data_IF_185650172849
#
_entry.id   IF_185650172849
#
_cell.length_a   1.000
_cell.length_b   1.000
_cell.length_c   1.000
_cell.angle_alpha   90.00
_cell.angle_beta   90.00
_cell.angle_gamma   90.00
#
_symmetry.space_group_name_H-M   'P 1'
#
loop_
_entity.id
_entity.type
_entity.pdbx_description
1 polymer ?
#
# COMPACT_ATOMS: atom_id res chain seq x y z
N UNK A 1 15.76 -16.56 34.54
CA UNK A 1 16.99 -16.85 33.25
C UNK A 1 15.98 -16.50 32.29
N UNK A 2 15.35 -15.56 31.40
CA UNK A 2 14.94 -15.55 30.17
C UNK A 2 16.53 -15.34 29.39
N UNK A 3 16.27 -16.00 28.20
CA UNK A 3 17.04 -15.73 26.97
C UNK A 3 17.29 -15.08 26.67
N UNK A 4 18.58 -13.95 26.80
CA UNK A 4 18.65 -12.82 25.84
C UNK A 4 18.93 -13.12 24.52
N UNK A 5 17.52 -13.30 23.73
CA UNK A 5 17.22 -12.74 22.49
C UNK A 5 18.68 -12.07 21.58
N UNK A 6 19.54 -12.14 20.98
CA UNK A 6 20.44 -11.49 20.66
C UNK A 6 19.45 -9.95 19.54
N UNK A 7 20.03 -9.07 20.00
CA UNK A 7 19.21 -7.72 19.40
C UNK A 7 19.69 -7.93 17.85
N UNK A 8 20.26 -8.49 17.51
CA UNK A 8 21.00 -8.61 16.47
C UNK A 8 19.78 -9.05 14.83
N UNK A 9 19.02 -9.23 15.62
CA UNK A 9 17.98 -10.53 14.96
C UNK A 9 16.51 -9.13 13.90
N UNK A 10 16.30 -8.31 14.83
CA UNK A 10 15.57 -7.92 14.69
C UNK A 10 15.39 -6.94 13.57
N UNK A 11 16.85 -6.43 12.98
CA UNK A 11 17.29 -5.92 11.69
C UNK A 11 16.80 -6.65 10.85
N UNK A 12 16.81 -8.01 10.93
CA UNK A 12 16.65 -9.07 9.70
C UNK A 12 15.21 -9.42 9.46
N UNK A 13 13.81 -9.22 10.58
CA UNK A 13 12.95 -9.49 9.96
C UNK A 13 12.38 -8.69 8.87
N UNK A 14 11.28 -9.06 8.13
CA UNK A 14 10.92 -8.32 6.76
C UNK A 14 11.81 -7.66 6.12
N UNK A 15 12.96 -7.69 5.93
CA UNK A 15 14.15 -7.12 5.21
C UNK A 15 14.16 -8.05 3.88
N UNK A 16 13.87 -9.31 3.85
CA UNK A 16 13.89 -9.90 2.68
C UNK A 16 12.42 -9.85 2.18
N UNK A 17 12.43 -9.97 0.35
CA UNK A 17 11.77 -9.79 -0.35
C UNK A 17 10.29 -10.60 -0.37
N UNK A 18 9.95 -11.28 0.55
CA UNK A 18 9.44 -12.52 0.41
C UNK A 18 7.74 -12.26 0.69
N UNK A 19 6.78 -12.89 -0.07
CA UNK A 19 5.30 -12.83 0.69
C UNK A 19 5.37 -14.57 1.08
N UNK A 20 4.84 -14.58 2.45
CA UNK A 20 4.15 -15.81 2.74
C UNK A 20 3.17 -16.22 2.59
N UNK A 21 3.01 -17.35 1.98
CA UNK A 21 1.46 -17.54 2.12
C UNK A 21 0.96 -18.70 2.56
N UNK A 22 -0.26 -19.43 3.00
CA UNK A 22 -0.49 -20.63 3.70
C UNK A 22 0.29 -22.21 3.46
N UNK A 23 0.30 -22.14 2.29
CA UNK A 23 1.12 -23.13 1.37
C UNK A 23 2.43 -22.81 1.12
N UNK A 24 3.05 -21.69 0.76
CA UNK A 24 3.98 -21.54 0.39
C UNK A 24 4.70 -20.42 0.23
N UNK A 25 6.15 -19.86 0.05
CA UNK A 25 6.63 -18.27 0.33
C UNK A 25 6.72 -18.18 -1.48
N UNK A 26 6.50 -16.52 -1.65
CA UNK A 26 6.91 -15.99 -2.85
C UNK A 26 8.20 -15.19 -2.72
N UNK A 27 9.20 -15.45 -3.81
CA UNK A 27 10.45 -14.50 -3.38
C UNK A 27 10.42 -13.67 -4.75
N UNK A 28 9.59 -12.19 -4.36
CA UNK A 28 9.81 -11.08 -5.20
C UNK A 28 10.49 -10.50 -5.65
N UNK A 29 12.05 -11.27 -5.06
CA UNK A 29 13.28 -10.64 -6.22
C UNK A 29 13.28 -11.37 -7.73
N UNK A 30 13.08 -12.77 -7.52
CA UNK A 30 13.24 -13.80 -8.29
C UNK A 30 11.83 -14.23 -9.52
N UNK A 31 11.16 -12.93 -8.34
CA UNK A 31 9.45 -14.34 -8.68
C UNK A 31 9.14 -15.05 -8.99
N UNK A 32 9.45 -16.30 -8.26
CA UNK A 32 9.04 -17.45 -8.30
C UNK A 32 8.57 -18.06 -6.37
N UNK A 33 8.09 -19.16 -7.10
CA UNK A 33 7.15 -19.99 -6.04
C UNK A 33 8.50 -20.50 -5.04
N UNK A 34 8.76 -20.74 -4.14
CA UNK A 34 9.60 -21.55 -3.33
C UNK A 34 9.17 -21.52 -1.78
N UNK A 35 9.78 -22.38 -1.05
CA UNK A 35 9.39 -23.37 0.18
C UNK A 35 9.57 -22.38 1.25
N UNK A 36 8.74 -22.76 2.45
CA UNK A 36 8.47 -22.04 3.66
C UNK A 36 9.99 -22.27 4.41
N UNK A 37 10.92 -21.23 4.32
CA UNK A 37 12.33 -21.06 5.19
C UNK A 37 12.11 -20.45 6.47
N UNK A 38 12.95 -20.28 7.39
CA UNK A 38 12.82 -19.96 8.66
C UNK A 38 14.05 -18.75 8.65
N UNK A 39 14.90 -19.04 7.67
CA UNK A 39 16.01 -18.22 6.88
C UNK A 39 15.19 -16.77 6.06
N UNK A 40 13.79 -16.60 5.82
CA UNK A 40 13.25 -15.82 5.10
C UNK A 40 12.57 -14.47 6.40
N UNK A 41 13.01 -14.71 7.32
CA UNK A 41 12.65 -14.18 8.77
C UNK A 41 11.70 -12.88 8.27
N UNK A 42 9.92 -13.75 8.06
CA UNK A 42 9.20 -12.94 7.62
C UNK A 42 8.09 -13.15 8.97
N UNK A 43 7.75 -11.74 9.85
CA UNK A 43 6.55 -11.56 10.33
C UNK A 43 5.23 -11.18 9.30
N UNK A 44 5.30 -11.12 8.32
CA UNK A 44 4.15 -10.66 7.61
C UNK A 44 3.70 -12.14 6.86
N UNK A 45 2.06 -12.40 7.21
CA UNK A 45 1.86 -13.74 6.50
C UNK A 45 0.52 -13.35 5.90
N UNK A 46 0.47 -14.29 4.96
CA UNK A 46 -1.09 -13.97 3.81
C UNK A 46 -1.69 -15.23 4.36
N UNK A 47 -2.97 -14.85 4.72
CA UNK A 47 -3.77 -16.05 5.10
C UNK A 47 -4.29 -16.62 4.54
N UNK A 48 -4.26 -17.34 3.21
CA UNK A 48 -4.59 -17.57 2.14
C UNK A 48 -3.43 -18.50 1.09
N UNK A 49 -3.93 -19.84 0.66
CA UNK A 49 -3.07 -20.60 -0.46
C UNK A 49 -2.68 -19.28 -1.48
N UNK A 50 -1.30 -19.10 -1.91
CA UNK A 50 -1.16 -19.07 -3.35
C UNK A 50 -1.82 -19.85 -4.44
N UNK A 51 -2.27 -19.60 -6.04
CA UNK A 51 -2.49 -20.06 -6.52
C UNK A 51 -2.06 -19.31 -8.07
N UNK A 52 -1.03 -19.60 -8.38
CA UNK A 52 -0.64 -19.14 -9.96
C UNK A 52 -1.45 -19.28 -11.07
N UNK A 53 -2.75 -20.07 -11.05
CA UNK A 53 -3.61 -20.37 -12.46
C UNK A 53 -4.89 -19.40 -11.72
N UNK A 54 -5.10 -18.55 -10.71
CA UNK A 54 -5.97 -18.54 -10.49
C UNK A 54 -6.15 -16.80 -11.31
N UNK A 55 -6.85 -16.67 -11.55
CA UNK A 55 -7.72 -15.11 -12.14
C UNK A 55 -8.52 -14.29 -11.78
N UNK A 56 -8.84 -12.98 -12.14
CA UNK A 56 -9.56 -12.27 -11.08
C UNK A 56 -10.42 -10.89 -12.62
N UNK A 57 -10.81 -11.69 -13.29
CA UNK A 57 -12.08 -11.05 -14.22
C UNK A 57 -12.98 -9.79 -13.79
N UNK A 58 -13.52 -10.75 -12.47
CA UNK A 58 -14.58 -9.27 -12.02
C UNK A 58 -13.33 -8.39 -11.33
N UNK A 59 -12.41 -8.49 -10.55
CA UNK A 59 -11.52 -7.11 -10.39
C UNK A 59 -11.13 -6.58 -11.72
N UNK A 60 -10.37 -7.08 -12.78
CA UNK A 60 -10.20 -6.15 -13.95
C UNK A 60 -11.34 -5.62 -14.43
N UNK A 61 -12.95 -6.15 -14.35
CA UNK A 61 -13.75 -5.37 -14.88
C UNK A 61 -14.05 -3.79 -13.47
N UNK A 62 -13.73 -4.71 -12.90
CA UNK A 62 -14.06 -3.34 -11.67
C UNK A 62 -12.94 -1.86 -12.04
N UNK A 63 -11.62 -2.36 -12.29
CA UNK A 63 -10.86 -1.50 -12.63
C UNK A 63 -10.95 -0.67 -13.53
N UNK A 64 -11.51 -1.29 -15.03
CA UNK A 64 -11.68 -0.71 -16.19
C UNK A 64 -12.84 0.38 -15.37
N UNK A 65 -13.94 -0.07 -15.21
CA UNK A 65 -15.15 0.66 -14.06
C UNK A 65 -14.54 2.16 -13.72
N UNK A 66 -13.44 1.95 -12.47
CA UNK A 66 -13.53 2.91 -11.65
C UNK A 66 -12.44 3.95 -12.54
N UNK A 67 -11.65 3.42 -13.60
CA UNK A 67 -10.58 4.46 -14.20
C UNK A 67 -11.17 5.10 -15.20
N UNK A 68 -12.39 4.65 -15.79
CA UNK A 68 -13.29 5.13 -16.82
C UNK A 68 -12.50 4.71 -18.15
N UNK A 69 -12.40 3.09 -17.91
CA UNK A 69 -11.48 2.70 -19.20
C UNK A 69 -10.56 2.81 -20.08
N UNK A 70 -9.83 3.82 -18.86
CA UNK A 70 -8.37 4.59 -19.06
C UNK A 70 -7.38 3.41 -18.88
N UNK A 71 -6.69 2.90 -20.01
CA UNK A 71 -5.54 1.67 -19.74
C UNK A 71 -3.90 2.22 -19.19
N UNK A 72 -4.12 3.50 -19.16
CA UNK A 72 -3.02 4.21 -18.40
C UNK A 72 -2.90 4.19 -17.21
N UNK A 73 -4.37 4.87 -16.28
CA UNK A 73 -4.30 4.45 -14.96
C UNK A 73 -4.93 3.04 -14.45
N UNK A 74 -5.00 2.28 -15.41
CA UNK A 74 -5.32 0.62 -14.96
C UNK A 74 -3.46 0.09 -14.78
N UNK A 75 -2.90 0.43 -15.80
CA UNK A 75 -1.49 0.16 -16.51
C UNK A 75 -0.56 0.33 -14.09
N UNK A 76 -1.16 1.60 -14.32
CA UNK A 76 -0.65 2.57 -13.06
C UNK A 76 -1.35 1.78 -11.36
N UNK A 77 -2.17 1.65 -11.81
CA UNK A 77 -2.96 0.96 -10.38
C UNK A 77 -2.45 -0.66 -10.21
N UNK A 78 -1.93 -1.46 -11.22
CA UNK A 78 -1.49 -2.38 -11.37
C UNK A 78 0.22 -2.17 -10.81
N UNK A 79 0.58 -1.32 -10.85
CA UNK A 79 2.15 -1.37 -10.53
C UNK A 79 1.73 -0.87 -8.81
N UNK A 80 1.08 -0.25 -8.77
CA UNK A 80 1.08 0.60 -7.06
C UNK A 80 0.46 -0.68 -6.51
N UNK A 81 -0.69 -1.72 -7.05
CA UNK A 81 -1.11 -2.51 -6.05
C UNK A 81 0.20 -3.43 -6.05
N UNK A 82 0.92 -3.47 -6.77
CA UNK A 82 2.40 -4.66 -6.99
C UNK A 82 3.31 -3.72 -5.98
N UNK A 83 3.30 -2.85 -6.04
CA UNK A 83 4.36 -1.77 -5.03
C UNK A 83 4.08 -2.17 -3.59
N UNK A 84 3.01 -2.41 -3.24
CA UNK A 84 2.45 -2.46 -1.88
C UNK A 84 2.56 -3.35 -1.18
N UNK A 85 3.17 -4.83 -2.33
CA UNK A 85 3.60 -6.07 -2.19
C UNK A 85 5.09 -6.24 -1.57
N UNK A 86 5.99 -5.18 -2.23
CA UNK A 86 7.18 -5.08 -2.06
C UNK A 86 7.78 -4.55 -0.20
N UNK A 87 8.72 -5.60 0.15
CA UNK A 87 9.29 -4.96 1.44
C UNK A 87 10.02 -4.12 1.31
N UNK A 88 10.13 -2.82 0.53
CA UNK A 88 11.42 -2.07 0.54
C UNK A 88 10.47 -0.84 -0.42
N UNK A 89 10.66 0.22 0.12
CA UNK A 89 10.72 1.48 -0.59
C UNK A 89 11.12 2.34 -1.74
N UNK A 90 11.83 1.47 -2.29
CA UNK A 90 12.97 2.18 -3.60
C UNK A 90 12.14 3.08 -4.51
N UNK A 91 11.09 3.22 -4.58
CA UNK A 91 10.25 4.36 -5.49
C UNK A 91 10.11 5.26 -4.47
N UNK A 92 9.83 5.61 -3.43
CA UNK A 92 9.82 6.59 -2.53
C UNK A 92 8.50 7.72 -3.18
N UNK A 93 7.33 6.89 -2.87
CA UNK A 93 6.40 7.20 -3.34
C UNK A 93 4.60 7.01 -2.29
N UNK A 94 4.25 8.00 -1.89
CA UNK A 94 2.84 8.12 -1.23
C UNK A 94 1.58 8.25 -2.36
N UNK A 95 0.65 7.53 -2.00
CA UNK A 95 -0.48 7.14 -3.20
C UNK A 95 -1.50 7.78 -2.66
N UNK A 96 -2.49 8.74 -3.41
CA UNK A 96 -3.54 9.47 -3.16
C UNK A 96 -4.60 8.72 -4.21
N UNK A 97 -5.83 8.56 -3.81
CA UNK A 97 -6.55 7.57 -4.79
C UNK A 97 -7.49 8.70 -4.47
N UNK A 98 -8.14 9.91 -5.22
CA UNK A 98 -8.94 11.15 -4.99
C UNK A 98 -10.14 10.80 -6.07
N UNK A 99 -11.87 11.23 -5.59
CA UNK A 99 -12.74 11.31 -6.10
C UNK A 99 -13.50 11.57 -5.06
N UNK A 100 -14.97 12.04 -5.84
CA UNK A 100 -16.22 12.68 -5.24
C UNK A 100 -17.14 11.63 -4.66
N UNK A 101 -17.28 10.30 -4.50
CA UNK A 101 -17.95 9.68 -4.07
C UNK A 101 -18.62 8.79 -5.00
N UNK A 102 -19.04 7.51 -3.98
CA UNK A 102 -19.38 6.32 -5.38
C UNK A 102 -18.87 5.90 -6.59
N UNK A 103 -17.53 5.71 -6.44
CA UNK A 103 -16.68 5.73 -7.34
C UNK A 103 -15.25 4.47 -6.89
N UNK A 104 -16.04 3.67 -5.89
CA UNK A 104 -15.25 2.50 -5.75
C UNK A 104 -14.03 2.50 -4.52
N UNK A 105 -13.55 3.98 -4.19
CA UNK A 105 -13.00 3.80 -3.46
C UNK A 105 -12.69 2.71 -2.03
N UNK A 106 -13.82 2.58 -1.66
CA UNK A 106 -14.23 2.33 -0.62
C UNK A 106 -13.87 0.92 -0.83
N UNK A 107 -14.56 0.16 -2.08
CA UNK A 107 -14.71 -1.16 -2.22
C UNK A 107 -12.80 -1.25 -2.70
N UNK A 108 -11.76 -0.96 -3.23
CA UNK A 108 -10.84 -0.86 -3.31
C UNK A 108 -9.99 -0.76 -2.50
N UNK A 109 -10.46 -0.01 -1.26
CA UNK A 109 -9.24 -0.09 0.13
C UNK A 109 -10.02 -1.82 0.71
N UNK A 110 -11.07 -1.93 0.60
CA UNK A 110 -11.27 -3.50 1.12
C UNK A 110 -10.62 -4.61 0.35
N UNK A 111 -10.34 -4.55 -0.77
CA UNK A 111 -9.58 -5.14 -1.77
C UNK A 111 -8.01 -5.50 -1.38
N UNK A 112 -7.76 -4.49 -1.16
CA UNK A 112 -5.83 -3.94 -0.74
C UNK A 112 -5.98 -4.61 0.52
N UNK A 113 -6.95 -4.52 1.87
CA UNK A 113 -6.78 -5.16 3.26
C UNK A 113 -7.16 -6.99 2.75
N UNK A 114 -7.95 -7.24 1.99
CA UNK A 114 -7.87 -8.55 1.85
C UNK A 114 -6.73 -9.17 1.35
N UNK A 115 -6.05 -8.60 0.20
CA UNK A 115 -4.74 -8.86 -0.38
C UNK A 115 -3.79 -9.04 0.38
N UNK A 116 -3.89 -8.42 1.18
CA UNK A 116 -2.32 -8.02 2.43
C UNK A 116 -2.23 -8.50 3.59
N UNK A 117 -3.47 -8.29 4.23
CA UNK A 117 -3.84 -8.88 5.27
C UNK A 117 -4.52 -7.82 6.46
N UNK A 118 -5.15 -8.28 7.23
CA UNK A 118 -5.66 -6.75 7.68
C UNK A 118 -4.41 -6.65 8.99
N UNK A 119 -3.97 -7.88 9.85
CA UNK A 119 -3.16 -7.53 10.93
C UNK A 119 -1.48 -7.02 10.00
N UNK A 120 -1.60 -6.70 8.90
CA UNK A 120 -0.39 -6.08 7.93
C UNK A 120 -0.32 -4.20 7.42
N UNK A 121 -1.96 -3.94 7.94
CA UNK A 121 -2.20 -2.60 7.65
C UNK A 121 -2.69 -2.00 9.06
N UNK A 122 -1.75 -0.69 8.94
CA UNK A 122 -2.19 0.10 9.97
C UNK A 122 -3.04 1.18 9.34
N UNK A 123 -4.00 1.84 10.07
CA UNK A 123 -4.95 3.21 9.84
C UNK A 123 -4.79 4.68 10.57
N UNK A 124 -3.60 4.67 10.64
CA UNK A 124 -3.15 5.93 11.22
C UNK A 124 -3.85 7.53 10.52
N UNK A 125 -4.54 7.86 10.71
CA UNK A 125 -4.39 9.22 9.93
C UNK A 125 -3.30 10.10 9.78
N UNK A 126 -2.91 10.74 8.19
CA UNK A 126 -1.91 12.10 8.39
C UNK A 126 -1.55 12.86 9.74
N UNK A 127 -2.28 13.58 9.68
CA UNK A 127 -2.19 14.36 10.62
C UNK A 127 -1.73 13.86 11.84
N UNK A 128 -2.00 12.75 12.49
CA UNK A 128 -1.32 12.23 13.35
C UNK A 128 0.47 11.77 13.27
N UNK A 129 1.00 11.63 12.17
CA UNK A 129 2.00 11.06 11.99
C UNK A 129 3.53 11.88 12.54
N UNK A 130 2.80 13.93 12.80
CA UNK A 130 3.64 14.88 13.15
C UNK A 130 3.64 14.66 14.86
N UNK A 131 2.81 13.81 15.42
CA UNK A 131 2.05 13.99 16.95
C UNK A 131 2.99 12.88 17.51
N UNK A 132 2.98 13.06 19.01
CA UNK A 132 3.70 12.26 19.85
C UNK A 132 3.26 11.05 19.74
N UNK A 133 3.48 9.77 19.72
CA UNK A 133 2.76 8.68 19.68
C UNK A 133 2.68 8.60 18.42
N UNK A 134 2.69 9.12 17.10
CA UNK A 134 2.13 9.06 15.69
C UNK A 134 2.76 8.03 15.16
N UNK A 135 3.35 7.58 15.34
CA UNK A 135 4.26 6.52 14.59
C UNK A 135 3.73 4.82 15.30
N UNK A 136 3.51 4.89 16.19
CA UNK A 136 3.31 3.95 16.94
C UNK A 136 2.86 2.23 16.01
N UNK A 137 1.24 2.80 15.57
CA UNK A 137 0.69 2.22 14.97
C UNK A 137 1.33 1.41 13.67
N UNK A 138 1.99 2.69 13.39
CA UNK A 138 3.08 2.06 12.12
C UNK A 138 3.71 0.99 12.39
N UNK A 139 4.29 0.44 13.15
CA UNK A 139 5.42 -0.77 13.85
C UNK A 139 4.82 -1.81 13.36
N UNK A 140 5.65 -2.67 12.18
CA UNK A 140 5.50 -3.97 12.04
C UNK A 140 4.56 -3.84 10.99
N UNK A 141 3.98 -2.68 10.63
CA UNK A 141 2.87 -2.67 9.28
C UNK A 141 3.63 -2.67 7.77
N UNK A 142 2.74 -2.61 7.22
CA UNK A 142 3.12 -2.86 5.32
C UNK A 142 2.52 -1.90 4.73
N UNK A 143 1.24 -1.54 5.09
CA UNK A 143 0.37 -0.50 4.80
C UNK A 143 0.35 0.20 5.77
N UNK A 144 -0.19 1.91 5.57
CA UNK A 144 -0.89 2.36 6.38
C UNK A 144 -2.06 3.10 5.22
N UNK A 145 -2.93 2.24 5.53
CA UNK A 145 -4.44 2.69 4.89
C UNK A 145 -5.33 3.53 5.44
N UNK A 146 -5.52 4.70 4.95
CA UNK A 146 -6.67 5.77 5.23
C UNK A 146 -7.70 6.07 4.23
N UNK A 147 -8.81 5.96 4.90
CA UNK A 147 -9.87 6.27 4.35
C UNK A 147 -10.45 7.62 4.29
N UNK A 148 -10.14 8.43 5.35
CA UNK A 148 -11.35 9.86 5.42
C UNK A 148 -9.51 10.79 5.61
N UNK A 149 -10.38 12.28 5.90
CA UNK A 149 -9.44 13.29 6.03
C UNK A 149 -10.50 14.59 6.19
N UNK A 150 -10.25 15.01 7.62
CA UNK A 150 -10.50 16.76 7.29
C UNK A 150 -10.33 17.43 6.25
N UNK A 151 -11.00 18.24 5.44
CA UNK A 151 -11.09 19.34 4.45
C UNK A 151 -9.07 20.23 5.03
N UNK A 152 -9.18 20.22 6.23
CA UNK A 152 -7.80 21.36 6.85
C UNK A 152 -7.31 20.60 7.38
N UNK A 153 -6.84 19.62 7.40
CA UNK A 153 -6.28 18.60 8.01
C UNK A 153 -4.79 19.12 7.44
N UNK A 154 -3.79 19.12 8.56
CA UNK A 154 -2.40 18.96 7.95
C UNK A 154 -1.87 17.67 8.08
N UNK A 155 -1.27 17.94 7.34
CA UNK A 155 -0.51 16.56 7.20
C UNK A 155 0.90 17.03 8.01
N UNK A 156 1.33 15.46 8.69
CA UNK A 156 2.60 16.04 9.88
C UNK A 156 3.89 15.73 8.33
N UNK A 157 3.95 16.91 7.96
CA UNK A 157 4.63 16.50 6.35
C UNK A 157 6.71 16.59 6.65
N UNK A 158 7.02 16.52 7.92
CA UNK A 158 8.63 16.25 8.14
C UNK A 158 8.34 14.56 7.92
N UNK A 159 7.82 14.25 9.03
CA UNK A 159 7.71 12.59 9.22
C UNK A 159 7.16 11.74 8.09
N UNK A 160 6.37 12.67 7.70
CA UNK A 160 5.72 12.01 6.17
C UNK A 160 6.72 11.85 5.25
N UNK A 161 7.49 12.47 4.95
CA UNK A 161 8.59 12.51 3.81
C UNK A 161 9.24 11.56 4.34
N UNK A 162 10.15 11.37 5.78
CA UNK A 162 10.70 10.81 6.30
C UNK A 162 10.34 9.31 6.43
N UNK A 163 9.09 8.88 6.10
CA UNK A 163 8.49 7.78 6.05
C UNK A 163 8.79 7.09 4.56
N UNK A 164 7.70 8.01 3.36
CA UNK A 164 8.01 8.01 1.93
C UNK A 164 9.44 7.58 1.46
N UNK A 165 10.52 8.34 2.25
CA UNK A 165 11.78 8.21 1.36
C UNK A 165 12.24 7.04 2.24
N UNK A 166 11.85 5.98 3.26
CA UNK A 166 12.69 5.32 4.10
C UNK A 166 13.64 5.84 4.84
N UNK A 167 13.64 6.82 5.46
CA UNK A 167 14.41 7.53 6.16
C UNK A 167 13.94 7.20 7.71
N UNK A 168 15.26 7.27 8.17
CA UNK A 168 14.71 6.84 9.91
C UNK A 168 13.85 8.22 10.91
N UNK A 169 12.39 7.83 11.45
CA UNK A 169 12.03 8.13 12.47
C UNK A 169 12.02 8.37 13.50
N UNK A 170 11.93 9.38 14.54
CA UNK A 170 11.31 8.82 15.88
C UNK A 170 10.13 8.66 16.63
N UNK A 171 10.60 7.15 16.97
CA UNK A 171 9.43 6.26 17.25
C UNK A 171 9.49 6.46 19.43
N UNK A 172 8.19 7.20 19.71
CA UNK A 172 8.00 6.94 21.01
C UNK A 172 6.80 6.07 21.45
N UNK A 173 6.55 5.07 21.38
CA UNK A 173 5.97 4.04 22.38
C UNK A 173 5.19 4.47 23.55
N UNK A 174 4.35 4.36 23.40
CA UNK A 174 3.77 4.81 25.43
C UNK A 174 4.05 3.30 25.83
N UNK A 175 4.98 3.97 26.74
CA UNK A 175 5.45 3.14 28.37
C UNK A 175 6.64 2.54 28.18
N UNK A 176 7.09 2.60 27.30
CA UNK A 176 8.66 2.76 26.62
C UNK A 176 9.46 3.39 26.24
N UNK A 177 10.83 3.59 26.24
CA UNK A 177 11.63 3.88 25.87
C UNK A 177 11.81 4.65 24.32
N UNK A 178 12.09 5.96 23.84
CA UNK A 178 12.03 6.27 22.72
C UNK A 178 13.21 5.92 21.85
N UNK A 179 13.40 5.61 20.71
CA UNK A 179 13.98 4.64 19.66
C UNK A 179 13.84 5.53 18.20
N UNK A 180 15.02 5.25 17.41
CA UNK A 180 14.79 6.00 16.07
C UNK A 180 15.20 4.27 15.57
N UNK A 181 14.47 4.10 14.37
CA UNK A 181 14.11 3.61 13.51
C UNK A 181 13.61 3.44 12.26
N UNK A 182 13.32 2.64 11.25
CA UNK A 182 13.03 3.42 9.71
C UNK A 182 11.72 2.46 9.62
N UNK A 183 10.82 3.17 9.33
CA UNK A 183 9.35 2.34 9.12
C UNK A 183 9.27 2.15 7.66
N UNK A 184 9.60 1.01 7.24
CA UNK A 184 9.24 0.33 5.44
C UNK A 184 7.86 -0.01 5.71
N UNK A 185 7.39 0.96 5.11
CA UNK A 185 5.71 1.03 5.46
C UNK A 185 5.05 2.05 3.95
N UNK A 186 4.27 1.52 3.21
CA UNK A 186 3.92 2.35 2.22
C UNK A 186 2.45 2.55 2.45
N UNK A 187 2.28 4.09 2.23
CA UNK A 187 1.22 5.43 2.47
C UNK A 187 0.06 5.14 1.50
N UNK A 188 -1.34 4.61 1.85
CA UNK A 188 -2.14 4.76 0.71
C UNK A 188 -3.22 5.74 1.65
N UNK A 189 -3.83 6.40 0.66
CA UNK A 189 -5.12 7.21 1.31
C UNK A 189 -6.09 7.10 0.21
N UNK A 190 -7.61 7.10 0.42
CA UNK A 190 -8.94 7.07 0.12
C UNK A 190 -9.08 8.37 0.30
N UNK A 191 -9.58 9.77 -0.69
CA UNK A 191 -9.81 10.54 -0.25
C UNK A 191 -10.97 11.35 -0.86
N UNK A 192 -11.75 12.17 -0.42
CA UNK A 192 -12.44 13.07 -1.79
C UNK A 192 -12.21 14.33 -2.33
N UNK A 193 -11.31 14.90 -1.50
CA UNK A 193 -10.23 16.28 -2.01
C UNK A 193 -8.51 16.21 -1.37
N UNK A 194 -8.08 16.87 -1.78
CA UNK A 194 -6.56 16.79 -1.83
C UNK A 194 -6.28 17.41 -0.38
N UNK A 195 -5.43 16.41 0.64
CA UNK A 195 -4.97 16.98 1.71
C UNK A 195 -4.08 18.02 1.84
N UNK A 196 -4.20 18.84 2.61
CA UNK A 196 -3.23 19.84 2.95
C UNK A 196 -1.74 19.83 3.55
N UNK A 197 -0.76 19.96 2.70
CA UNK A 197 0.52 19.82 3.47
C UNK A 197 1.27 20.95 3.95
N UNK A 198 0.14 22.44 3.76
CA UNK A 198 0.85 23.63 4.29
C UNK A 198 1.52 24.07 2.55
N UNK A 199 2.69 24.45 2.45
CA UNK A 199 3.21 24.66 1.60
C UNK A 199 3.54 22.85 0.47
N UNK A 200 3.27 23.32 -0.84
CA UNK A 200 2.90 22.06 -1.51
C UNK A 200 4.33 22.41 -2.49
N UNK A 201 5.59 22.14 -1.85
CA UNK A 201 6.65 22.14 -2.49
C UNK A 201 7.22 21.30 -3.23
N UNK A 202 8.50 21.44 -4.01
CA UNK A 202 8.70 20.32 -5.16
C UNK A 202 9.15 18.59 -4.74
N UNK A 203 9.34 19.18 -3.16
CA UNK A 203 9.78 17.94 -1.99
C UNK A 203 8.75 16.71 -2.14
N UNK A 204 7.54 17.55 -1.72
CA UNK A 204 6.30 16.73 -1.82
C UNK A 204 5.92 16.18 -2.71
N UNK A 205 5.74 17.08 -3.82
CA UNK A 205 5.14 16.93 -5.41
C UNK A 205 5.63 15.39 -5.88
N UNK A 206 7.15 15.36 -5.51
CA UNK A 206 7.86 14.27 -6.48
C UNK A 206 7.73 13.02 -5.59
N UNK A 207 6.95 13.09 -4.62
CA UNK A 207 6.85 11.57 -3.84
C UNK A 207 5.21 11.69 -3.66
N UNK A 208 4.18 12.29 -4.18
CA UNK A 208 3.30 11.70 -4.40
C UNK A 208 2.73 11.26 -5.99
N UNK A 209 2.11 10.54 -5.56
CA UNK A 209 0.90 9.48 -6.74
C UNK A 209 -0.09 9.83 -6.55
N UNK A 210 -0.96 10.69 -7.41
CA UNK A 210 -2.36 10.89 -7.55
C UNK A 210 -3.13 9.91 -8.95
N UNK A 211 -3.89 8.92 -8.16
CA UNK A 211 -4.93 8.42 -9.32
C UNK A 211 -6.48 8.73 -8.88
N UNK A 212 -7.07 9.36 -10.15
CA UNK A 212 -8.36 9.87 -10.17
C UNK A 212 -9.28 8.46 -10.30
N UNK A 213 -10.29 8.19 -9.26
CA UNK A 213 -11.57 7.70 -9.18
C UNK A 213 -12.99 8.70 -10.11
N UNK A 214 -12.64 8.62 -11.59
CA UNK A 214 -14.07 9.40 -11.39
C UNK A 214 -14.91 9.01 -12.10
N UNK A 215 -15.26 7.48 -12.01
CA UNK A 215 -16.88 6.69 -12.08
C UNK A 215 -17.63 7.26 -11.46
N UNK A 216 -18.78 8.16 -11.81
CA UNK A 216 -19.84 8.12 -11.01
C UNK A 216 -21.10 6.96 -11.26
N UNK A 217 -20.70 5.95 -10.02
CA UNK A 217 -21.75 4.57 -10.38
C UNK A 217 -22.78 5.04 -9.58
N UNK A 218 -24.19 5.27 -10.70
CA UNK A 218 -25.02 4.98 -10.05
C UNK A 218 -26.17 4.46 -8.87
N UNK A 219 -26.83 4.91 -8.02
CA UNK A 219 -27.03 4.26 -7.40
C UNK A 219 -27.92 2.76 -7.06
N UNK A 220 -28.62 2.56 -8.47
CA UNK A 220 -28.99 1.32 -9.20
C UNK A 220 -28.60 0.29 -9.91
N UNK A 221 -27.09 0.88 -9.82
CA UNK A 221 -26.15 -0.42 -10.22
C UNK A 221 -24.82 -0.69 -9.22
N UNK A 222 -25.08 0.05 -8.26
CA UNK A 222 -24.33 -0.56 -7.22
C UNK A 222 -24.71 -2.06 -6.39
N UNK A 223 -23.74 -2.49 -6.47
CA UNK A 223 -23.59 -4.13 -6.19
C UNK A 223 -23.55 -4.33 -4.47
N UNK A 224 -23.91 -4.32 -3.61
CA UNK A 224 -24.14 -4.51 -2.40
C UNK A 224 -22.58 -5.23 -1.87
N UNK A 225 -22.95 -6.31 -2.55
CA UNK A 225 -22.15 -7.89 -2.31
C UNK A 225 -20.86 -8.15 -3.47
N UNK A 226 -20.67 -6.80 -4.00
CA UNK A 226 -19.32 -6.71 -5.02
C UNK A 226 -18.08 -6.67 -4.72
N UNK A 227 -17.80 -6.50 -3.11
CA UNK A 227 -16.51 -6.38 -2.46
C UNK A 227 -16.65 -7.94 -1.71
N UNK A 228 -17.57 -8.89 -1.11
CA UNK A 228 -17.51 -10.13 -0.83
C UNK A 228 -16.83 -11.06 -2.55
N UNK A 229 -17.83 -10.80 -3.63
CA UNK A 229 -18.03 -11.17 -4.78
C UNK A 229 -15.39 -11.20 -5.31
N UNK A 230 -15.40 -9.26 -5.39
CA UNK A 230 -13.93 -9.35 -5.45
C UNK A 230 -12.81 -10.65 -4.45
N UNK A 231 -13.47 -10.18 -2.85
CA UNK A 231 -12.60 -11.48 -2.14
C UNK A 231 -12.21 -12.54 -2.48
N UNK A 232 -13.28 -12.79 -2.75
CA UNK A 232 -13.35 -14.55 -4.21
C UNK A 232 -12.27 -14.65 -4.84
N UNK A 233 -12.05 -13.65 -5.64
CA UNK A 233 -11.10 -13.72 -6.67
C UNK A 233 -9.64 -13.21 -5.73
N UNK A 234 -9.31 -13.29 -4.98
CA UNK A 234 -7.95 -12.35 -4.09
C UNK A 234 -6.70 -13.43 -4.60
N UNK A 235 -6.46 -14.24 -4.86
CA UNK A 235 -5.51 -15.00 -5.27
C UNK A 235 -5.59 -14.66 -6.81
N UNK A 236 -6.09 -14.44 -7.69
CA UNK A 236 -5.78 -13.93 -9.18
C UNK A 236 -5.65 -12.70 -9.04
N UNK A 237 -5.91 -11.28 -7.76
CA UNK A 237 -5.83 -10.08 -7.66
C UNK A 237 -4.38 -10.03 -7.01
N UNK A 238 -3.76 -11.19 -6.49
CA UNK A 238 -2.38 -10.78 -6.02
C UNK A 238 -1.21 -11.00 -7.30
N UNK A 239 -1.93 -12.48 -8.13
CA UNK A 239 -0.85 -12.63 -9.69
C UNK A 239 -1.23 -11.49 -10.44
N UNK A 240 -2.05 -10.61 -10.42
CA UNK A 240 -2.17 -9.23 -11.28
C UNK A 240 -1.31 -8.32 -10.66
N UNK A 241 -1.23 -8.21 -9.55
CA UNK A 241 -0.37 -6.92 -8.61
C UNK A 241 1.12 -7.85 -8.31
N UNK A 242 1.28 -9.12 -8.71
CA UNK A 242 2.82 -9.42 -9.01
C UNK A 242 3.01 -8.85 -10.27
N UNK A 243 2.56 -9.39 -11.35
CA UNK A 243 3.04 -8.54 -13.07
C UNK A 243 3.21 -7.01 -12.88
N UNK A 244 1.47 -6.04 -12.00
CA UNK A 244 2.92 -5.03 -11.73
C UNK A 244 3.52 -4.55 -11.01
N UNK A 245 4.12 -5.19 -9.99
CA UNK A 245 5.35 -5.17 -9.52
C UNK A 245 7.04 -5.40 -10.40
N UNK A 246 6.53 -6.81 -11.10
CA UNK A 246 7.77 -6.91 -11.88
C UNK A 246 7.62 -6.02 -13.26
N UNK A 247 6.83 -5.67 -13.76
CA UNK A 247 6.98 -4.03 -14.68
C UNK A 247 7.30 -3.24 -14.57
N UNK A 248 7.00 -2.95 -12.92
CA UNK A 248 7.73 -1.74 -12.12
C UNK A 248 9.49 -2.00 -11.74
N UNK A 249 9.39 -2.97 -11.23
CA UNK A 249 11.14 -3.57 -11.45
C UNK A 249 11.99 -3.48 -12.23
N UNK A 250 10.96 -3.62 -13.36
CA UNK A 250 12.16 -3.54 -14.86
C UNK A 250 12.00 -2.33 -15.26
N UNK A 251 11.29 -1.21 -14.77
CA UNK A 251 11.65 0.15 -15.10
C UNK A 251 12.62 0.90 -13.89
N UNK A 252 13.07 -0.33 -13.54
CA UNK A 252 14.06 1.10 -12.10
C UNK A 252 13.11 1.50 -11.29
N UNK A 253 12.10 1.03 -10.82
CA UNK A 253 11.20 1.10 -9.73
C UNK A 253 10.15 2.80 -9.79
N UNK A 254 10.28 3.10 -11.50
CA UNK A 254 9.91 4.31 -11.90
C UNK A 254 8.31 3.97 -12.56
N UNK A 255 7.32 4.29 -12.39
CA UNK A 255 5.95 4.23 -12.24
C UNK A 255 5.63 4.76 -13.51
N UNK A 256 4.55 3.61 -14.70
CA UNK A 256 4.13 4.21 -15.72
C UNK A 256 3.75 5.29 -15.78
N UNK A 257 3.36 6.38 -16.73
CA UNK A 257 3.25 7.38 -16.92
C UNK A 257 1.95 7.41 -16.59
N UNK A 258 0.79 8.38 -16.23
CA UNK A 258 -0.53 8.74 -16.76
C UNK A 258 -1.16 10.23 -16.81
N UNK A 259 -1.45 10.44 -17.70
CA UNK A 259 -1.80 12.00 -18.20
C UNK A 259 -2.66 12.50 -16.65
N UNK A 260 -3.82 11.89 -16.85
CA UNK A 260 -4.95 11.96 -15.48
C UNK A 260 -4.48 11.97 -14.35
N UNK A 261 -3.29 11.31 -13.85
CA UNK A 261 -2.57 11.34 -12.53
C UNK A 261 -1.31 12.58 -12.21
N UNK A 262 -0.87 12.47 -13.28
CA UNK A 262 -0.06 14.20 -13.81
C UNK A 262 -0.99 15.64 -13.87
N UNK A 263 -2.05 15.81 -14.14
CA UNK A 263 -2.77 16.87 -14.41
C UNK A 263 -3.13 16.90 -12.92
N UNK A 264 -3.44 16.04 -11.66
CA UNK A 264 -3.75 16.53 -11.06
C UNK A 264 -3.00 17.20 -9.53
N UNK A 265 -1.40 17.04 -10.24
CA UNK A 265 -0.49 17.17 -9.57
C UNK A 265 -0.05 19.02 -10.08
N UNK A 266 -0.32 19.25 -11.55
CA UNK A 266 0.65 20.56 -12.00
C UNK A 266 -0.82 21.30 -12.01
#
# INVERSE_FOLDING_TARGET
WAPSWPFLLLDKFNSKNYLVFDNCSYDLTNFKVVDHCADQYSTRHINYNYDANACCPLFEKFIREVTCNRDDLTVLIQEVLGYLLASHSKAEKAFIIIGSGRNGKSVMASVIKALIGSENISSTPLKVLGKEFGCEDLINKQVNLTTESDRNELVGTSVWKAIVSNDSVSINPKGRKRYTDTLNIKIVSFLNFFPSFGELDKSILRRLLVIPFDANIPPDEIDPHLIDKLVLEKQGIMNWAIEGLKRLSNNNWQFSYSKASDDLLN
#
